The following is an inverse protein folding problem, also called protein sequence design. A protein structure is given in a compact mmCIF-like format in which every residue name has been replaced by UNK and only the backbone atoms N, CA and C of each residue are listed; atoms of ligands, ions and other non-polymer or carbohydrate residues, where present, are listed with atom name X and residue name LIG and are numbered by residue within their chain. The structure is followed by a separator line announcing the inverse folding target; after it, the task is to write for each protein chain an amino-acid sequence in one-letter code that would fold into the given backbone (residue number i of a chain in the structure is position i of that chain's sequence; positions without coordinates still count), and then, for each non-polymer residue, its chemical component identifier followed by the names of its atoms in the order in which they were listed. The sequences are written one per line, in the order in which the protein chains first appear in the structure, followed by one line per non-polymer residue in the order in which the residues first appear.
data_IF_144381947309
#
_entry.id   IF_144381947309
#
_cell.length_a   1.000
_cell.length_b   1.000
_cell.length_c   1.000
_cell.angle_alpha   90.00
_cell.angle_beta   90.00
_cell.angle_gamma   90.00
#
_symmetry.space_group_name_H-M   'P 1'
#
loop_
_entity.id
_entity.type
_entity.pdbx_description
1 polymer ?
#
# COMPACT_ATOMS: atom_id res chain seq x y z
N UNK A 1 37.33 22.15 36.50
CA UNK A 1 37.23 20.88 35.23
C UNK A 1 35.67 20.27 35.09
N UNK A 2 34.75 20.60 34.52
CA UNK A 2 33.88 19.83 34.41
C UNK A 2 33.82 18.60 33.74
N UNK A 3 33.57 17.32 34.65
CA UNK A 3 33.53 16.02 34.37
C UNK A 3 32.20 15.86 33.14
N UNK A 4 32.45 15.69 31.78
CA UNK A 4 31.26 15.23 31.15
C UNK A 4 30.87 13.80 31.41
N UNK A 5 29.87 13.87 31.98
CA UNK A 5 29.62 12.07 32.26
C UNK A 5 28.80 12.10 30.90
N UNK A 6 29.37 10.81 30.18
CA UNK A 6 29.26 10.39 28.99
C UNK A 6 28.02 9.66 29.23
N UNK A 7 26.61 9.96 29.12
CA UNK A 7 25.70 9.12 29.19
C UNK A 7 25.69 8.22 28.23
N UNK A 8 25.82 6.97 28.29
CA UNK A 8 25.75 5.27 28.06
C UNK A 8 25.02 5.18 27.22
N UNK A 9 25.15 4.85 26.06
CA UNK A 9 24.43 4.44 24.84
C UNK A 9 23.37 3.14 25.69
N UNK A 10 21.96 3.48 25.43
CA UNK A 10 21.38 2.45 26.15
C UNK A 10 21.26 1.44 24.81
N UNK A 11 21.64 0.01 25.90
CA UNK A 11 22.02 -1.31 25.40
C UNK A 11 20.83 -1.81 24.69
N UNK A 12 21.46 -2.31 22.99
CA UNK A 12 19.94 -3.03 22.16
C UNK A 12 19.95 -4.37 22.93
N UNK A 13 19.92 -4.47 24.30
CA UNK A 13 19.63 -6.01 24.19
C UNK A 13 18.26 -6.28 24.90
N UNK A 14 17.71 -4.24 24.89
CA UNK A 14 16.12 -4.81 25.15
C UNK A 14 15.13 -4.63 23.92
N UNK A 15 15.77 -4.87 22.54
CA UNK A 15 14.69 -5.46 21.79
C UNK A 15 14.48 -6.76 21.58
N UNK A 16 13.46 -7.16 21.98
CA UNK A 16 12.40 -8.53 21.93
C UNK A 16 12.66 -8.60 20.61
N UNK A 17 12.70 -9.74 20.04
CA UNK A 17 12.27 -10.63 18.97
C UNK A 17 11.06 -9.75 18.19
N UNK A 18 11.01 -8.89 17.44
CA UNK A 18 9.52 -8.56 16.87
C UNK A 18 9.29 -9.71 15.79
N UNK A 19 8.15 -10.30 15.48
CA UNK A 19 7.79 -11.38 14.65
C UNK A 19 7.25 -9.76 13.49
N UNK A 20 8.17 -10.17 12.78
CA UNK A 20 7.76 -8.55 10.99
C UNK A 20 6.67 -9.41 10.57
N UNK A 21 6.09 -10.88 10.42
CA UNK A 21 4.87 -11.67 9.86
C UNK A 21 3.88 -10.99 11.30
N UNK A 22 3.65 -10.73 12.02
CA UNK A 22 2.74 -10.14 12.86
C UNK A 22 2.36 -8.69 12.85
N UNK A 23 3.05 -7.67 12.55
CA UNK A 23 3.34 -6.67 12.16
C UNK A 23 2.43 -6.56 10.41
N UNK A 24 2.77 -7.41 9.74
CA UNK A 24 2.23 -7.29 8.29
C UNK A 24 0.86 -8.37 8.74
N UNK A 25 0.59 -9.06 9.37
CA UNK A 25 -0.46 -10.05 9.48
C UNK A 25 -1.99 -9.22 9.72
N UNK A 26 -1.42 -8.36 10.89
CA UNK A 26 -2.36 -7.25 11.46
C UNK A 26 -2.59 -6.10 10.56
N UNK A 27 -2.48 -5.93 9.10
CA UNK A 27 -2.48 -4.92 8.35
C UNK A 27 -3.51 -4.72 7.63
N UNK A 28 -4.69 -5.28 8.46
CA UNK A 28 -6.05 -5.24 8.06
C UNK A 28 -6.63 -3.81 9.14
N UNK A 29 -5.56 -3.46 10.13
CA UNK A 29 -5.78 -2.11 10.98
C UNK A 29 -5.68 -1.00 10.42
N UNK A 30 -4.67 -0.95 9.63
CA UNK A 30 -3.45 0.05 8.94
C UNK A 30 -4.33 0.47 7.88
N UNK A 31 -4.50 1.46 7.90
CA UNK A 31 -5.16 2.71 6.95
C UNK A 31 -4.55 3.88 6.88
N UNK A 32 -4.21 3.37 5.69
CA UNK A 32 -3.43 4.59 5.25
C UNK A 32 -4.21 5.62 4.22
N UNK A 33 -4.05 7.35 4.88
CA UNK A 33 -4.77 7.80 3.89
C UNK A 33 -3.90 8.58 3.18
N UNK A 34 -4.16 8.75 1.63
CA UNK A 34 -3.22 9.14 0.59
C UNK A 34 -4.37 10.61 -0.15
N UNK A 35 -3.14 10.57 -1.05
CA UNK A 35 -4.06 11.91 -2.39
C UNK A 35 -3.28 11.10 -3.34
N UNK A 36 -4.74 10.94 -4.77
CA UNK A 36 -4.24 10.47 -6.02
C UNK A 36 -4.71 11.71 -7.14
N UNK A 37 -4.18 11.79 -7.67
CA UNK A 37 -4.40 12.90 -9.04
C UNK A 37 -5.27 12.33 -10.17
N UNK A 38 -6.44 12.54 -10.26
CA UNK A 38 -7.66 12.39 -11.32
C UNK A 38 -7.57 13.10 -12.41
N UNK A 39 -6.82 12.79 -13.68
CA UNK A 39 -6.67 13.64 -15.00
C UNK A 39 -7.94 13.28 -15.65
N UNK A 40 -9.03 14.49 -15.64
CA UNK A 40 -10.08 14.24 -16.08
C UNK A 40 -9.91 14.59 -17.98
N UNK A 41 -10.02 13.81 -18.84
CA UNK A 41 -9.89 13.81 -20.01
C UNK A 41 -10.74 14.80 -20.93
N UNK A 42 -12.29 14.64 -20.33
CA UNK A 42 -13.53 15.80 -20.74
C UNK A 42 -13.35 16.69 -20.69
N UNK A 43 -12.85 17.33 -19.09
CA UNK A 43 -12.77 18.33 -18.56
C UNK A 43 -11.53 19.54 -18.70
N UNK A 44 -10.28 18.57 -18.87
CA UNK A 44 -9.15 18.60 -18.97
C UNK A 44 -8.53 19.30 -17.54
N UNK A 45 -9.11 18.79 -16.46
CA UNK A 45 -8.52 19.13 -15.43
C UNK A 45 -8.09 18.01 -14.41
N UNK A 46 -6.92 18.77 -13.89
CA UNK A 46 -6.61 17.61 -12.87
C UNK A 46 -7.27 17.40 -11.29
N UNK A 47 -8.08 17.01 -10.99
CA UNK A 47 -8.78 16.71 -9.52
C UNK A 47 -7.38 15.70 -8.49
N UNK A 48 -7.72 16.81 -7.70
CA UNK A 48 -7.12 15.65 -6.26
C UNK A 48 -8.49 14.93 -5.84
N UNK A 49 -8.04 13.59 -5.59
CA UNK A 49 -9.06 12.87 -4.58
C UNK A 49 -8.43 12.14 -3.50
N UNK A 50 -9.03 12.10 -2.04
CA UNK A 50 -8.41 11.31 -1.00
C UNK A 50 -8.88 9.98 -1.11
N UNK A 51 -7.90 9.41 -1.02
CA UNK A 51 -7.92 7.63 -0.95
C UNK A 51 -7.83 6.87 0.42
N UNK A 52 -8.50 6.15 0.93
CA UNK A 52 -8.35 5.17 2.20
C UNK A 52 -7.88 4.25 1.74
N UNK A 53 -6.26 3.30 1.95
CA UNK A 53 -6.10 2.30 1.52
C UNK A 53 -5.23 1.70 2.49
N UNK A 54 -5.71 0.03 2.46
CA UNK A 54 -5.15 -0.75 3.39
C UNK A 54 -3.95 -2.00 2.50
N UNK A 55 -2.77 -1.95 3.57
CA UNK A 55 -2.29 -3.35 2.60
C UNK A 55 -2.67 -4.63 2.18
N UNK A 56 -2.58 -5.23 1.21
CA UNK A 56 -2.93 -6.80 1.25
C UNK A 56 -2.19 -7.57 1.60
N UNK A 57 -2.34 -8.84 2.20
CA UNK A 57 -1.58 -9.15 2.82
C UNK A 57 -0.93 -10.57 1.81
N UNK A 58 0.04 -10.78 1.60
CA UNK A 58 0.97 -11.98 0.63
C UNK A 58 -0.27 -13.06 0.12
N UNK A 59 -1.23 -13.52 1.51
CA UNK A 59 -1.89 -14.46 0.84
C UNK A 59 -3.65 -14.07 0.14
N UNK A 60 -3.40 -13.05 0.48
CA UNK A 60 -4.90 -12.28 -0.23
C UNK A 60 -4.66 -12.13 -1.44
N UNK A 61 -3.74 -11.81 -1.73
CA UNK A 61 -2.79 -11.20 -2.74
C UNK A 61 -2.79 -12.21 -3.95
N UNK A 62 -1.81 -13.57 -3.52
CA UNK A 62 -1.77 -14.77 -4.24
C UNK A 62 -2.74 -15.94 -4.33
N UNK A 63 -4.45 -15.44 -3.50
CA UNK A 63 -5.23 -15.73 -3.82
C UNK A 63 -5.95 -14.97 -4.65
N UNK A 64 -5.94 -13.76 -4.95
CA UNK A 64 -6.45 -12.94 -6.18
C UNK A 64 -5.66 -13.38 -7.40
N UNK A 65 -4.23 -12.96 -7.79
CA UNK A 65 -3.64 -13.80 -8.63
C UNK A 65 -4.60 -15.23 -9.11
N UNK A 66 -4.44 -16.22 -8.29
CA UNK A 66 -4.73 -17.29 -8.83
C UNK A 66 -6.10 -17.58 -9.17
N UNK A 67 -7.43 -16.52 -8.41
CA UNK A 67 -8.85 -16.45 -8.99
C UNK A 67 -8.98 -15.69 -10.47
N UNK A 68 -7.87 -14.69 -10.83
CA UNK A 68 -7.24 -14.34 -12.04
C UNK A 68 -7.30 -14.61 -13.39
N UNK A 69 -6.42 -15.93 -12.81
CA UNK A 69 -5.60 -16.76 -14.12
C UNK A 69 -4.96 -15.86 -14.86
N UNK A 70 -4.11 -16.28 -15.63
CA UNK A 70 -2.58 -15.74 -16.15
C UNK A 70 -3.23 -15.11 -17.15
N UNK A 71 -4.36 -14.38 -17.72
CA UNK A 71 -4.54 -13.61 -18.63
C UNK A 71 -5.28 -12.38 -18.56
N UNK A 72 -5.97 -11.73 -17.51
CA UNK A 72 -6.35 -10.41 -16.65
C UNK A 72 -5.72 -9.57 -15.80
N UNK A 73 -4.92 -9.03 -16.21
CA UNK A 73 -4.28 -7.93 -15.04
C UNK A 73 -5.08 -7.03 -14.65
N UNK A 74 -6.34 -6.43 -15.86
CA UNK A 74 -6.96 -5.97 -15.63
C UNK A 74 -8.13 -6.39 -14.55
N UNK A 75 -8.51 -7.30 -14.68
CA UNK A 75 -9.27 -8.04 -13.39
C UNK A 75 -9.02 -8.01 -12.01
N UNK A 76 -7.34 -8.57 -12.29
CA UNK A 76 -6.38 -8.26 -10.99
C UNK A 76 -6.34 -7.06 -9.89
N UNK A 77 -6.23 -6.10 -11.33
CA UNK A 77 -6.17 -4.62 -10.56
C UNK A 77 -7.14 -4.21 -9.70
N UNK A 78 -8.74 -4.58 -10.89
CA UNK A 78 -10.12 -4.14 -10.31
C UNK A 78 -9.91 -5.06 -8.83
N UNK A 79 -10.11 -6.67 -8.50
CA UNK A 79 -9.76 -7.48 -7.64
C UNK A 79 -9.33 -6.90 -6.34
N UNK A 80 -8.33 -6.41 -6.68
CA UNK A 80 -7.27 -6.15 -5.59
C UNK A 80 -7.76 -4.15 -5.07
N UNK A 81 -7.75 -3.70 -5.83
CA UNK A 81 -8.73 -2.59 -5.72
C UNK A 81 -9.98 -2.54 -4.45
N UNK A 82 -11.01 -3.63 -4.89
CA UNK A 82 -12.15 -3.75 -4.09
C UNK A 82 -11.63 -4.20 -3.10
N UNK A 83 -10.67 -5.02 -2.56
CA UNK A 83 -10.09 -5.51 -1.59
C UNK A 83 -10.05 -4.50 -0.39
N UNK A 84 -8.70 -3.71 -0.83
CA UNK A 84 -7.78 -2.58 -0.26
C UNK A 84 -7.62 -0.81 -0.51
N UNK A 85 -8.89 -0.83 -1.44
CA UNK A 85 -9.50 0.45 -1.51
C UNK A 85 -10.93 0.33 -0.60
N UNK A 86 -10.99 1.09 0.39
CA UNK A 86 -11.75 1.84 1.54
C UNK A 86 -12.57 2.92 1.16
N UNK A 87 -13.86 3.03 1.79
CA UNK A 87 -14.87 4.30 2.09
C UNK A 87 -14.04 5.06 3.32
N UNK A 88 -14.45 6.01 3.34
CA UNK A 88 -13.75 6.92 4.93
C UNK A 88 -14.51 6.24 6.12
N UNK A 89 -15.50 5.19 6.05
CA UNK A 89 -15.46 4.48 7.29
C UNK A 89 -15.25 2.98 7.11
N UNK A 90 -14.07 3.02 6.44
CA UNK A 90 -13.07 2.26 6.53
C UNK A 90 -13.56 0.66 6.05
N UNK A 91 -14.80 0.98 4.68
CA UNK A 91 -14.85 -0.50 4.52
C UNK A 91 -15.01 -0.91 3.00
N UNK A 92 -14.26 -1.59 2.41
CA UNK A 92 -13.84 -2.10 1.19
C UNK A 92 -15.02 -1.59 -0.11
N UNK A 93 -14.39 -0.63 -0.96
CA UNK A 93 -15.55 -0.03 -2.10
C UNK A 93 -15.55 -1.52 -2.83
N UNK A 94 -17.17 -1.29 -3.19
CA UNK A 94 -17.42 -3.17 -3.89
C UNK A 94 -16.99 -2.95 -5.54
N UNK A 95 -16.66 -4.23 -5.59
CA UNK A 95 -15.88 -4.26 -7.20
C UNK A 95 -16.59 -4.16 -8.49
N UNK A 96 -18.11 -4.12 -8.13
CA UNK A 96 -19.22 -3.08 -9.25
C UNK A 96 -18.88 -1.81 -9.70
N UNK A 97 -18.81 -0.97 -8.07
CA UNK A 97 -18.59 0.38 -8.27
C UNK A 97 -16.82 0.32 -9.19
N UNK A 98 -15.74 0.34 -8.69
CA UNK A 98 -14.17 0.07 -8.92
C UNK A 98 -14.63 -0.35 -10.67
N UNK A 99 -15.22 -0.81 -11.03
CA UNK A 99 -15.90 -1.43 -12.48
C UNK A 99 -16.11 -0.59 -13.35
N UNK A 100 -16.59 0.44 -12.61
CA UNK A 100 -17.64 1.32 -13.09
C UNK A 100 -16.54 2.66 -13.27
N UNK A 101 -15.52 2.37 -12.64
CA UNK A 101 -14.34 3.48 -12.64
C UNK A 101 -13.37 4.07 -13.68
N UNK A 102 -12.69 4.99 -14.24
CA UNK A 102 -12.16 5.38 -15.52
C UNK A 102 -10.93 4.55 -15.18
N UNK A 103 -10.27 3.34 -16.14
CA UNK A 103 -9.51 2.28 -15.77
C UNK A 103 -7.81 3.19 -15.03
N UNK A 104 -7.73 4.23 -15.86
CA UNK A 104 -6.76 5.09 -14.91
C UNK A 104 -6.60 5.37 -13.55
N UNK A 105 -7.62 5.57 -13.12
CA UNK A 105 -7.78 5.78 -11.67
C UNK A 105 -7.81 4.49 -10.93
N UNK A 106 -8.13 3.60 -11.79
CA UNK A 106 -8.08 1.99 -10.63
C UNK A 106 -6.60 1.91 -10.82
N UNK A 107 -5.77 1.84 -11.71
CA UNK A 107 -4.26 1.90 -11.81
C UNK A 107 -3.77 2.48 -11.20
N UNK A 108 -3.51 3.56 -10.97
CA UNK A 108 -3.61 4.41 -9.85
C UNK A 108 -3.29 3.82 -8.57
N UNK A 109 -4.54 3.90 -7.78
CA UNK A 109 -5.33 3.14 -6.64
C UNK A 109 -4.13 1.70 -6.85
N UNK A 110 -4.41 0.84 -7.50
CA UNK A 110 -3.40 -0.15 -7.38
C UNK A 110 -2.39 -0.27 -7.26
N UNK A 111 -1.39 0.75 -8.00
CA UNK A 111 0.16 0.58 -7.77
C UNK A 111 0.31 1.39 -6.11
N UNK A 112 -0.49 2.01 -5.94
CA UNK A 112 -0.54 2.63 -4.54
C UNK A 112 -0.65 1.76 -2.99
N UNK A 113 -1.26 0.62 -3.87
CA UNK A 113 -1.71 -0.42 -3.08
C UNK A 113 -0.59 -1.66 -2.78
N UNK A 114 -0.28 -2.03 -4.32
CA UNK A 114 1.55 -2.73 -4.63
C UNK A 114 2.06 -2.34 -3.46
N UNK A 115 2.29 -0.93 -3.59
CA UNK A 115 3.80 -0.15 -2.74
C UNK A 115 3.52 -0.21 -0.83
N UNK A 116 2.58 -0.04 -0.78
CA UNK A 116 2.26 -0.47 0.80
C UNK A 116 2.12 -1.66 0.94
N UNK A 117 1.41 -2.51 0.29
CA UNK A 117 1.69 -4.07 0.34
C UNK A 117 2.82 -4.58 0.33
N UNK A 118 3.69 -3.95 -0.24
CA UNK A 118 5.44 -4.55 0.33
C UNK A 118 5.18 -5.62 -1.46
N UNK A 119 4.33 -5.61 -2.51
CA UNK A 119 4.19 -6.94 -3.80
C UNK A 119 5.15 -6.09 -4.74
N UNK A 120 6.63 -5.77 -4.41
CA UNK A 120 7.32 -5.10 -5.90
C UNK A 120 7.69 -6.44 -6.38
N UNK A 121 7.65 -5.71 -7.40
CA UNK A 121 8.22 -7.39 -8.70
C UNK A 121 9.41 -6.25 -9.54
N UNK A 122 10.49 -6.85 -8.83
CA UNK A 122 11.71 -6.51 -9.24
C UNK A 122 12.64 -5.91 -8.40
N UNK A 123 13.95 -6.35 -8.55
CA UNK A 123 15.54 -5.72 -7.38
C UNK A 123 15.74 -4.43 -7.84
N UNK A 124 15.11 -3.57 -8.64
CA UNK A 124 15.25 -2.18 -8.66
C UNK A 124 14.42 -0.98 -8.15
N UNK A 125 13.26 -1.83 -7.63
CA UNK A 125 12.64 -1.10 -6.88
C UNK A 125 12.95 -1.39 -5.57
N UNK A 126 13.59 -2.05 -5.07
CA UNK A 126 14.21 -2.09 -3.26
C UNK A 126 15.11 -0.63 -3.55
N UNK A 127 16.12 -0.27 -4.55
CA UNK A 127 16.74 0.38 -4.77
C UNK A 127 16.43 1.98 -4.63
N UNK A 128 14.73 2.25 -4.87
CA UNK A 128 13.94 3.41 -4.68
C UNK A 128 13.20 3.59 -3.44
N UNK A 129 13.56 1.94 -2.37
CA UNK A 129 12.71 2.43 -1.32
C UNK A 129 14.45 2.51 -0.30
N UNK A 130 15.47 2.30 -0.54
CA UNK A 130 16.61 2.73 0.03
C UNK A 130 16.66 4.44 -0.04
N UNK A 131 16.43 5.40 -1.10
CA UNK A 131 16.44 6.20 -1.21
C UNK A 131 15.57 7.03 -0.65
N UNK A 132 14.51 6.46 -0.06
CA UNK A 132 12.89 7.24 0.40
C UNK A 132 13.43 6.68 1.49
N UNK A 133 14.37 5.83 2.83
CA UNK A 133 14.52 5.74 4.00
C UNK A 133 15.64 6.21 4.37
N UNK A 134 16.39 6.94 3.50
CA UNK A 134 17.76 7.69 3.88
C UNK A 134 17.55 8.96 4.49
N UNK A 135 16.78 8.95 5.94
CA UNK A 135 16.29 10.27 6.21
C UNK A 135 17.24 9.89 8.29
#
# INVERSE_FOLDING_TARGET
MAKEESKSIESFDDIDDFNLEALIVEGKETIIEDEIELYNPQTKETKKMRVYLRPVSHSEWSQSVRSTGKNSKKDLEEIICSKAWLTPDGMPIELSKIKAMQKGVVTQVYEKIKIISGQLTDPFEEKYLEKITDF
#
